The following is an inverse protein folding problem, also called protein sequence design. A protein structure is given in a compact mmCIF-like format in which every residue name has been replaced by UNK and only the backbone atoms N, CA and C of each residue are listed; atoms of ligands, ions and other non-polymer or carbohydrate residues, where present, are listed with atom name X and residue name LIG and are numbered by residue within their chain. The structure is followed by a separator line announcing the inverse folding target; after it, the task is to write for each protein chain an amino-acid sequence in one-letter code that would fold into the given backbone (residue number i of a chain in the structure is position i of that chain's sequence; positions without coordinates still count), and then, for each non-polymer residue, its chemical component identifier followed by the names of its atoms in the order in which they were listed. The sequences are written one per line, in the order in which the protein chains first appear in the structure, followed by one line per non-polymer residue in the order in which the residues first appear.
data_IF_025139757325
#
_entry.id   IF_025139757325
#
_cell.length_a   1.000
_cell.length_b   1.000
_cell.length_c   1.000
_cell.angle_alpha   90.00
_cell.angle_beta   90.00
_cell.angle_gamma   90.00
#
_symmetry.space_group_name_H-M   'P 1'
#
loop_
_entity.id
_entity.type
_entity.pdbx_description
1 polymer ?
#
# COMPACT_ATOMS: atom_id res chain seq x y z
N UNK A 1 -51.29 9.76 31.61
CA UNK A 1 -50.33 8.80 31.38
C UNK A 1 -49.13 9.44 31.43
N UNK A 2 -48.43 9.94 32.96
CA UNK A 2 -47.65 10.28 33.48
C UNK A 2 -46.43 9.85 32.97
N UNK A 3 -45.67 10.40 31.64
CA UNK A 3 -44.18 9.63 30.81
C UNK A 3 -43.01 10.16 31.98
N UNK A 4 -43.18 9.17 33.20
CA UNK A 4 -41.79 9.25 34.27
C UNK A 4 -41.14 8.46 33.23
N UNK A 5 -40.04 9.31 32.47
CA UNK A 5 -38.56 8.46 32.72
C UNK A 5 -37.95 8.03 34.14
N UNK A 6 -38.28 6.67 33.30
CA UNK A 6 -37.39 5.77 34.93
C UNK A 6 -36.03 5.74 34.32
N UNK A 7 -35.53 6.42 35.03
CA UNK A 7 -34.00 6.59 35.63
C UNK A 7 -33.45 5.24 35.67
N UNK A 8 -33.02 4.50 34.09
CA UNK A 8 -32.36 3.32 34.32
C UNK A 8 -30.88 3.10 34.34
N UNK A 9 -30.56 4.89 34.96
CA UNK A 9 -28.88 4.55 34.73
C UNK A 9 -28.00 3.92 36.18
N UNK A 10 -28.94 3.43 37.18
CA UNK A 10 -28.55 2.33 38.06
C UNK A 10 -28.10 1.22 38.00
N UNK A 11 -28.50 0.44 36.22
CA UNK A 11 -28.79 -1.00 36.14
C UNK A 11 -27.54 -1.30 34.87
N UNK A 12 -26.60 0.05 35.03
CA UNK A 12 -25.66 -0.69 33.47
C UNK A 12 -24.47 -1.26 34.20
N UNK A 13 -24.78 -2.04 33.35
CA UNK A 13 -23.27 -3.45 33.76
C UNK A 13 -21.95 -3.07 33.66
N UNK A 14 -21.17 -2.92 34.62
CA UNK A 14 -19.86 -3.14 34.56
C UNK A 14 -19.10 -3.19 32.65
N UNK A 15 -19.76 -4.43 32.65
CA UNK A 15 -19.12 -4.16 30.83
C UNK A 15 -20.03 -3.22 29.50
N UNK A 16 -20.78 -2.84 30.21
CA UNK A 16 -21.59 -2.07 29.40
C UNK A 16 -20.93 -0.54 29.56
N UNK A 17 -20.62 -0.21 30.86
CA UNK A 17 -19.72 0.91 31.22
C UNK A 17 -18.32 1.14 30.72
N UNK A 18 -17.33 -0.34 30.91
CA UNK A 18 -16.26 -0.59 30.00
C UNK A 18 -15.97 -0.06 28.71
N UNK A 19 -17.33 -0.67 27.87
CA UNK A 19 -17.62 -0.84 26.85
C UNK A 19 -17.91 0.91 26.44
N UNK A 20 -18.15 1.65 27.05
CA UNK A 20 -18.72 3.07 26.87
C UNK A 20 -17.75 3.92 27.27
N UNK A 21 -16.52 3.54 27.71
CA UNK A 21 -15.52 4.43 27.91
C UNK A 21 -14.43 4.23 26.84
N UNK A 22 -14.54 2.53 26.60
CA UNK A 22 -13.30 2.34 25.79
C UNK A 22 -14.20 2.71 24.43
N UNK A 23 -14.83 3.17 24.05
CA UNK A 23 -15.89 3.63 22.85
C UNK A 23 -15.48 5.18 22.49
N UNK A 24 -15.46 5.89 24.31
CA UNK A 24 -15.55 7.22 24.24
C UNK A 24 -13.83 7.78 23.84
N UNK A 25 -13.05 6.63 24.39
CA UNK A 25 -11.50 6.95 24.23
C UNK A 25 -11.35 6.79 22.82
N UNK A 26 -11.92 5.83 22.09
CA UNK A 26 -11.60 5.59 20.51
C UNK A 26 -12.31 6.50 19.44
N UNK A 27 -13.32 6.98 20.19
CA UNK A 27 -13.88 8.30 19.07
C UNK A 27 -12.97 9.36 19.47
N UNK A 28 -12.32 9.65 20.33
CA UNK A 28 -11.60 10.86 20.99
C UNK A 28 -12.94 11.66 21.34
N UNK A 29 -13.73 11.41 21.87
CA UNK A 29 -14.78 12.67 22.49
C UNK A 29 -14.46 13.44 23.22
N UNK A 30 -13.70 13.31 24.27
CA UNK A 30 -13.17 14.14 25.30
C UNK A 30 -12.03 15.38 24.43
N UNK A 31 -11.71 14.89 22.90
CA UNK A 31 -10.85 15.42 22.61
C UNK A 31 -11.16 16.73 22.32
N UNK A 32 -10.53 18.22 22.58
CA UNK A 32 -9.90 19.67 21.89
C UNK A 32 -10.00 19.50 20.14
N UNK A 33 -10.04 20.56 19.50
CA UNK A 33 -9.08 20.55 17.85
C UNK A 33 -8.00 20.08 18.00
N UNK A 34 -7.20 20.85 19.22
CA UNK A 34 -5.86 20.51 18.95
C UNK A 34 -5.35 18.77 19.43
N UNK A 35 -6.06 18.03 20.67
CA UNK A 35 -5.99 16.85 20.36
C UNK A 35 -6.51 15.69 19.54
N UNK A 36 -7.27 16.38 18.61
CA UNK A 36 -7.95 15.38 17.25
C UNK A 36 -6.77 15.72 16.27
N UNK A 37 -6.53 16.77 15.84
CA UNK A 37 -5.26 16.95 15.21
C UNK A 37 -3.79 16.36 15.43
N UNK A 38 -3.34 16.37 17.05
CA UNK A 38 -2.42 15.39 17.04
C UNK A 38 -2.84 13.70 17.15
N UNK A 39 -3.56 13.43 17.38
CA UNK A 39 -4.17 12.13 17.49
C UNK A 39 -4.50 11.44 15.76
N UNK A 40 -4.83 12.10 14.90
CA UNK A 40 -4.80 12.01 13.45
C UNK A 40 -3.75 12.30 13.18
N UNK A 41 -2.15 12.49 13.61
CA UNK A 41 -1.01 12.93 12.77
C UNK A 41 -0.52 11.67 13.59
N UNK A 42 -0.36 10.95 14.57
CA UNK A 42 0.21 10.16 15.64
C UNK A 42 -0.57 8.78 14.19
N UNK A 43 -1.86 9.03 14.16
CA UNK A 43 -2.38 7.96 13.47
C UNK A 43 -1.54 7.85 11.90
N UNK A 44 -1.61 8.68 11.14
CA UNK A 44 -0.86 9.13 9.64
C UNK A 44 0.65 8.27 9.97
N UNK A 45 0.98 8.67 11.27
CA UNK A 45 2.69 8.24 11.13
C UNK A 45 2.72 7.05 11.62
N UNK A 46 2.27 6.26 12.62
CA UNK A 46 2.25 4.75 13.06
C UNK A 46 1.49 3.99 11.14
N UNK A 47 1.04 4.67 10.52
CA UNK A 47 0.52 4.20 9.64
C UNK A 47 1.14 4.32 8.55
N UNK A 48 2.13 5.16 8.37
CA UNK A 48 3.30 4.99 7.63
C UNK A 48 4.55 4.33 7.98
N UNK A 49 5.01 3.93 9.14
CA UNK A 49 6.15 3.24 10.13
C UNK A 49 5.33 1.77 9.65
N UNK A 50 4.34 1.02 9.86
CA UNK A 50 3.94 -0.12 9.65
C UNK A 50 4.15 -0.41 7.94
N UNK A 51 3.66 0.93 6.94
CA UNK A 51 3.51 0.54 5.53
C UNK A 51 5.72 0.57 5.33
N UNK A 52 6.13 1.31 5.85
CA UNK A 52 7.63 1.68 5.23
C UNK A 52 8.44 0.21 5.53
N UNK A 53 7.85 -0.34 7.01
CA UNK A 53 8.09 -1.65 7.68
C UNK A 53 8.27 -2.74 6.82
N UNK A 54 6.71 -2.58 6.33
CA UNK A 54 6.45 -4.05 5.61
C UNK A 54 7.28 -3.71 4.19
N UNK A 55 7.17 -2.90 3.69
CA UNK A 55 7.77 -2.95 2.31
C UNK A 55 9.11 -3.16 2.44
N UNK A 56 10.00 -2.46 3.72
CA UNK A 56 11.44 -2.64 3.89
C UNK A 56 11.96 -4.38 3.91
N UNK A 57 10.71 -5.19 4.83
CA UNK A 57 11.09 -6.28 5.44
C UNK A 57 10.79 -6.99 4.16
N UNK A 58 10.08 -6.91 3.07
CA UNK A 58 9.95 -8.14 1.80
C UNK A 58 11.21 -7.61 1.04
N UNK A 59 11.66 -6.27 0.82
CA UNK A 59 12.64 -6.07 0.45
C UNK A 59 14.27 -6.42 0.59
N UNK A 60 13.94 -6.54 1.79
CA UNK A 60 15.29 -7.43 2.60
C UNK A 60 15.47 -9.12 2.49
N UNK A 61 13.96 -9.92 2.38
CA UNK A 61 13.65 -10.98 2.65
C UNK A 61 13.73 -11.50 0.76
N UNK A 62 13.56 -10.66 0.14
CA UNK A 62 13.57 -11.20 -1.65
C UNK A 62 15.13 -11.08 -1.68
N UNK A 63 16.15 -10.02 -1.30
CA UNK A 63 17.44 -10.12 -1.59
C UNK A 63 18.19 -11.17 -0.74
N UNK A 64 17.98 -12.05 0.26
CA UNK A 64 18.13 -12.77 1.09
C UNK A 64 18.13 -14.22 0.42
N UNK A 65 17.10 -14.16 -0.34
CA UNK A 65 16.43 -15.40 -1.05
C UNK A 65 17.02 -15.63 -2.48
N UNK A 66 17.26 -14.28 -2.74
CA UNK A 66 18.33 -14.03 -4.36
C UNK A 66 19.76 -14.71 -4.04
N UNK A 67 20.34 -14.14 -2.98
CA UNK A 67 22.15 -14.74 -2.54
C UNK A 67 22.02 -16.02 -2.11
N UNK A 68 21.09 -16.14 -1.48
CA UNK A 68 20.89 -17.97 -1.60
C UNK A 68 20.65 -18.83 -2.41
N UNK A 69 20.08 -18.86 -3.39
CA UNK A 69 19.38 -19.06 -4.94
C UNK A 69 21.11 -19.28 -5.43
N UNK A 70 21.52 -17.58 -5.14
CA UNK A 70 23.00 -17.75 -5.98
C UNK A 70 24.29 -18.74 -5.69
N UNK A 71 24.29 -18.83 -4.51
CA UNK A 71 25.18 -19.39 -3.26
C UNK A 71 24.58 -21.33 -4.08
N UNK A 72 23.48 -21.38 -3.85
CA UNK A 72 22.94 -22.86 -4.42
C UNK A 72 23.82 -22.96 -5.95
N UNK A 73 23.03 -21.95 -6.65
CA UNK A 73 23.24 -22.40 -8.18
C UNK A 73 24.94 -22.49 -8.23
N UNK A 74 25.82 -21.51 -7.52
CA UNK A 74 27.16 -21.74 -7.85
C UNK A 74 27.91 -23.26 -7.37
N UNK A 75 26.90 -23.54 -6.37
CA UNK A 75 27.39 -24.97 -5.96
C UNK A 75 27.39 -25.80 -6.55
N UNK A 76 25.97 -26.19 -7.21
CA UNK A 76 25.64 -27.40 -8.30
C UNK A 76 26.47 -26.62 -9.40
N UNK A 77 26.54 -25.78 -10.36
CA UNK A 77 27.60 -25.43 -11.51
C UNK A 77 29.24 -25.72 -11.59
N UNK A 78 28.90 -26.11 -10.60
CA UNK A 78 30.81 -27.03 -10.37
C UNK A 78 30.61 -28.34 -10.91
N UNK A 79 29.54 -28.91 -10.78
CA UNK A 79 28.95 -30.05 -11.53
C UNK A 79 28.87 -30.35 -12.89
N UNK A 80 27.86 -29.37 -13.34
CA UNK A 80 27.52 -29.08 -14.87
C UNK A 80 27.43 -27.81 -15.42
N UNK A 81 28.58 -27.59 -16.71
CA UNK A 81 28.92 -26.81 -17.58
C UNK A 81 28.00 -27.03 -18.71
N UNK A 82 27.69 -25.29 -18.87
CA UNK A 82 26.27 -25.26 -20.14
C UNK A 82 24.88 -24.96 -19.79
N UNK A 83 24.32 -25.23 -18.45
CA UNK A 83 23.28 -24.92 -18.46
C UNK A 83 22.86 -23.15 -18.44
N UNK A 84 22.03 -22.39 -19.23
CA UNK A 84 21.49 -20.88 -18.96
C UNK A 84 20.85 -20.61 -17.65
N UNK A 85 21.46 -20.23 -16.90
CA UNK A 85 21.20 -19.99 -15.24
C UNK A 85 19.63 -19.72 -15.33
N UNK A 86 18.41 -20.55 -14.66
CA UNK A 86 17.26 -20.15 -14.77
C UNK A 86 17.58 -19.03 -13.92
N UNK A 87 16.84 -18.11 -13.90
CA UNK A 87 16.92 -16.90 -12.19
C UNK A 87 15.17 -18.16 -11.90
N UNK A 88 16.38 -18.78 -10.44
CA UNK A 88 15.13 -18.99 -9.51
C UNK A 88 13.69 -18.73 -9.31
N UNK A 89 12.39 -19.09 -9.42
CA UNK A 89 10.80 -18.38 -9.10
C UNK A 89 10.95 -18.40 -7.84
N UNK A 90 10.83 -16.83 -7.38
CA UNK A 90 10.46 -16.51 -5.95
C UNK A 90 9.15 -17.74 -4.72
N UNK A 91 9.85 -18.21 -3.98
CA UNK A 91 9.43 -19.44 -3.00
C UNK A 91 7.60 -18.77 -2.90
N UNK A 92 6.72 -19.91 -2.98
CA UNK A 92 5.38 -19.13 -2.86
C UNK A 92 5.17 -18.51 -1.43
N UNK A 93 5.74 -18.58 -0.54
CA UNK A 93 5.12 -17.75 0.75
C UNK A 93 5.92 -16.18 0.72
N UNK A 94 6.99 -16.27 -0.74
CA UNK A 94 7.33 -14.32 -0.67
C UNK A 94 6.43 -14.10 -1.94
N UNK A 95 5.98 -14.49 -2.64
CA UNK A 95 4.71 -14.17 -3.54
C UNK A 95 3.41 -13.99 -2.90
N UNK A 96 3.39 -14.63 -1.75
CA UNK A 96 1.71 -14.42 -1.23
C UNK A 96 2.31 -13.05 -0.74
N UNK A 97 3.08 -13.28 0.03
CA UNK A 97 3.62 -12.28 1.56
C UNK A 97 3.44 -10.17 0.56
N UNK A 98 4.18 -10.63 -0.82
CA UNK A 98 3.53 -9.46 -1.87
C UNK A 98 2.59 -9.12 -2.33
N UNK A 99 1.55 -10.01 -2.71
CA UNK A 99 0.56 -10.10 -2.80
C UNK A 99 -0.34 -9.19 -1.76
N UNK A 100 0.03 -9.74 -0.83
CA UNK A 100 -1.09 -9.50 1.00
C UNK A 100 -0.11 -7.80 0.64
N UNK A 101 0.87 -7.38 0.78
CA UNK A 101 1.42 -5.97 1.04
C UNK A 101 0.57 -5.08 -0.28
N UNK A 102 0.48 -5.53 -1.53
CA UNK A 102 0.33 -4.83 -2.19
C UNK A 102 -1.48 -4.49 -1.93
N UNK A 103 -2.14 -5.25 -1.79
CA UNK A 103 -3.61 -5.54 -1.36
C UNK A 103 -3.87 -4.75 -0.36
N UNK A 104 -3.29 -4.92 0.47
CA UNK A 104 -3.23 -3.65 1.61
C UNK A 104 -2.96 -2.63 1.74
N UNK A 105 -1.20 -2.06 0.90
CA UNK A 105 -0.44 -0.38 0.84
C UNK A 105 -1.65 -0.03 -0.17
N UNK A 106 -2.17 -0.32 -1.15
CA UNK A 106 -3.12 0.09 -2.41
C UNK A 106 -4.27 -0.29 -2.74
N UNK A 107 -4.45 -1.03 -1.59
CA UNK A 107 -5.88 -1.86 -2.27
C UNK A 107 -7.24 -1.69 -1.37
N UNK A 108 -6.51 -1.28 -0.16
CA UNK A 108 -7.16 -0.49 1.12
C UNK A 108 -7.92 1.04 1.00
N UNK A 109 -6.68 1.95 0.15
CA UNK A 109 -7.09 2.89 -0.27
C UNK A 109 -8.03 3.12 -1.00
N UNK A 110 -8.14 2.52 -2.00
CA UNK A 110 -8.97 1.45 -3.20
C UNK A 110 -10.56 1.68 -2.81
N UNK A 111 -10.44 0.29 -1.87
CA UNK A 111 -11.65 0.18 -1.05
C UNK A 111 -12.41 0.87 -0.77
N UNK A 112 -11.69 1.78 0.23
CA UNK A 112 -11.92 3.12 0.86
C UNK A 112 -12.78 4.26 0.40
N UNK A 113 -12.03 4.91 -0.96
CA UNK A 113 -12.36 5.42 -2.03
C UNK A 113 -13.85 4.71 -2.76
N UNK A 114 -13.32 3.57 -2.90
CA UNK A 114 -15.29 2.45 -3.48
C UNK A 114 -16.53 2.41 -2.77
N UNK A 115 -15.47 2.68 -0.98
CA UNK A 115 -17.09 2.56 0.25
C UNK A 115 -17.18 4.07 -0.24
N UNK A 116 -16.75 5.20 -0.29
CA UNK A 116 -17.29 6.51 -0.27
C UNK A 116 -17.69 6.76 -1.16
N UNK A 117 -17.73 6.96 -2.62
CA UNK A 117 -18.34 6.87 -3.87
C UNK A 117 -20.01 5.56 -3.43
N UNK A 118 -19.72 4.47 -2.99
CA UNK A 118 -20.85 3.94 -2.80
C UNK A 118 -21.86 4.57 -1.88
N UNK A 119 -20.99 4.96 -1.03
CA UNK A 119 -22.08 5.65 0.04
C UNK A 119 -22.82 7.15 -0.46
N UNK A 120 -21.88 7.10 -1.54
CA UNK A 120 -22.55 8.62 -2.63
C UNK A 120 -23.64 8.31 -3.58
N UNK A 121 -23.16 7.10 -4.13
CA UNK A 121 -24.22 7.09 -5.45
C UNK A 121 -25.25 5.99 -4.74
N UNK A 122 -25.67 5.06 -3.64
CA UNK A 122 -26.80 4.38 -3.40
C UNK A 122 -27.91 5.75 -2.55
N UNK A 123 -29.11 5.05 -2.96
CA UNK A 123 -29.64 6.40 -2.29
C UNK A 123 -30.22 6.05 -1.13
N UNK A 124 -30.76 7.16 -0.74
CA UNK A 124 -30.92 6.85 0.85
C UNK A 124 -32.03 6.25 0.88
N UNK A 125 -32.58 5.34 1.90
CA UNK A 125 -33.94 4.28 2.07
C UNK A 125 -34.18 2.85 1.23
N UNK A 126 -33.24 2.42 0.70
CA UNK A 126 -32.88 1.32 -0.13
C UNK A 126 -32.87 0.41 1.61
N UNK A 127 -33.24 -0.74 1.77
CA UNK A 127 -33.20 -1.39 2.73
C UNK A 127 -32.17 -2.61 2.64
N UNK A 128 -30.66 -3.00 3.73
CA UNK A 128 -29.74 -3.06 3.26
C UNK A 128 -28.44 -2.49 3.13
N UNK A 129 -28.71 -0.99 2.52
CA UNK A 129 -28.12 -0.08 2.17
C UNK A 129 -26.43 -0.51 2.79
N UNK A 130 -26.46 -0.57 4.15
CA UNK A 130 -25.23 -0.74 4.68
C UNK A 130 -24.47 -1.77 4.85
N UNK A 131 -24.88 -3.15 4.01
CA UNK A 131 -24.51 -4.25 3.80
C UNK A 131 -24.34 -4.18 1.91
N UNK A 132 -24.77 -3.21 1.18
CA UNK A 132 -24.44 -2.89 -0.05
C UNK A 132 -22.78 -2.42 0.17
N UNK A 133 -22.90 -0.70 1.01
CA UNK A 133 -21.72 -0.47 0.97
C UNK A 133 -20.34 -1.15 1.49
N UNK A 134 -20.80 -1.80 2.42
CA UNK A 134 -19.48 -2.87 2.97
C UNK A 134 -19.46 -3.87 1.61
N UNK A 135 -20.53 -4.78 1.10
CA UNK A 135 -20.06 -5.49 -0.08
C UNK A 135 -19.57 -4.78 -0.83
N UNK A 136 -19.02 -3.48 -1.58
CA UNK A 136 -18.48 -2.96 -2.34
C UNK A 136 -17.17 -2.44 -1.82
N UNK A 137 -16.95 -2.33 -0.52
CA UNK A 137 -15.83 -2.36 0.11
C UNK A 137 -15.11 -3.45 -0.21
N UNK A 138 -15.57 -4.68 0.46
CA UNK A 138 -15.00 -6.10 0.56
C UNK A 138 -14.60 -6.28 -1.07
N UNK A 139 -15.44 -5.86 -2.22
CA UNK A 139 -15.17 -6.66 -3.48
C UNK A 139 -13.65 -6.24 -4.09
N UNK A 140 -14.04 -4.62 -4.14
CA UNK A 140 -12.78 -4.34 -4.71
C UNK A 140 -11.82 -4.61 -3.60
N UNK A 141 -11.69 -4.55 -2.29
CA UNK A 141 -10.57 -4.95 -1.83
C UNK A 141 -9.98 -6.46 -2.39
N UNK A 142 -11.04 -7.08 -2.22
CA UNK A 142 -10.82 -8.91 -3.15
C UNK A 142 -9.82 -8.88 -4.42
N UNK A 143 -10.93 -8.07 -5.22
CA UNK A 143 -10.55 -8.02 -6.49
C UNK A 143 -8.77 -7.54 -6.18
N UNK A 144 -8.62 -6.74 -5.93
CA UNK A 144 -6.92 -6.15 -5.40
C UNK A 144 -6.33 -7.32 -5.22
N UNK A 145 -6.71 -7.72 -4.14
CA UNK A 145 -5.65 -9.04 -3.62
C UNK A 145 -5.53 -10.09 -4.50
N UNK A 146 -6.60 -10.27 -5.64
CA UNK A 146 -6.60 -11.58 -6.62
C UNK A 146 -5.91 -11.09 -7.74
N UNK A 147 -5.86 -9.71 -8.14
CA UNK A 147 -5.24 -8.69 -9.10
C UNK A 147 -3.55 -9.04 -8.35
N UNK A 148 -3.20 -8.60 -7.39
CA UNK A 148 -1.80 -8.62 -6.74
C UNK A 148 -1.60 -10.23 -6.48
N UNK A 149 -2.24 -11.09 -6.69
CA UNK A 149 -1.93 -12.44 -6.15
C UNK A 149 -1.36 -13.20 -7.57
N UNK A 150 -2.30 -12.79 -8.46
CA UNK A 150 -1.44 -13.11 -9.92
C UNK A 150 -0.64 -12.44 -10.63
N UNK A 151 -0.38 -10.90 -10.61
CA UNK A 151 0.76 -10.50 -11.05
C UNK A 151 1.90 -11.22 -10.19
N UNK A 152 2.30 -11.72 -9.08
CA UNK A 152 2.68 -12.21 -8.25
C UNK A 152 3.56 -13.18 -9.16
N UNK A 153 2.36 -14.60 -9.47
CA UNK A 153 2.46 -14.90 -10.22
C UNK A 153 2.99 -15.29 -11.71
N UNK A 154 2.18 -14.02 -12.56
CA UNK A 154 2.40 -14.48 -13.92
C UNK A 154 3.19 -13.50 -14.49
N UNK A 155 3.81 -12.30 -13.95
CA UNK A 155 4.02 -11.00 -14.40
C UNK A 155 4.72 -10.12 -13.41
N UNK A 156 5.62 -9.35 -13.90
CA UNK A 156 6.63 -8.30 -12.98
C UNK A 156 5.90 -7.70 -12.20
N UNK A 157 6.62 -7.58 -10.81
CA UNK A 157 5.97 -7.11 -9.38
C UNK A 157 5.58 -5.56 -9.69
N UNK A 158 5.77 -4.84 -10.77
CA UNK A 158 5.38 -3.37 -11.14
C UNK A 158 4.07 -3.50 -11.00
N UNK A 159 3.56 -4.14 -12.06
CA UNK A 159 2.03 -4.20 -12.47
C UNK A 159 1.18 -3.97 -11.49
N UNK A 160 1.43 -4.72 -10.60
CA UNK A 160 0.62 -4.85 -8.82
C UNK A 160 0.55 -4.19 -8.52
N UNK A 161 1.44 -3.04 -7.84
CA UNK A 161 1.27 -1.51 -7.74
C UNK A 161 0.70 -0.35 -8.60
N UNK A 162 0.89 -0.35 -9.93
CA UNK A 162 1.21 0.43 -10.42
C UNK A 162 -0.53 0.50 -10.89
N UNK A 163 -1.71 -0.15 -10.97
CA UNK A 163 -2.65 -0.84 -11.38
C UNK A 163 -4.23 -0.44 -9.98
N UNK A 164 -3.36 -0.69 -9.22
CA UNK A 164 -4.50 -0.07 -7.71
C UNK A 164 -4.03 1.19 -7.37
N UNK A 165 -3.14 1.18 -7.31
CA UNK A 165 -2.72 2.70 -7.02
C UNK A 165 -3.30 3.49 -8.15
N UNK A 166 -3.40 3.39 -9.34
CA UNK A 166 -3.49 4.27 -10.59
C UNK A 166 -5.34 4.55 -10.17
N UNK A 167 -5.98 3.20 -9.90
CA UNK A 167 -7.38 3.08 -9.74
C UNK A 167 -7.78 3.78 -8.50
N UNK A 168 -6.98 3.63 -7.05
CA UNK A 168 -7.04 4.45 -6.14
C UNK A 168 -7.38 6.09 -6.66
N UNK A 169 -6.21 6.50 -7.11
CA UNK A 169 -6.17 7.69 -7.35
C UNK A 169 -7.33 8.38 -8.29
N UNK A 170 -7.62 7.65 -9.36
CA UNK A 170 -8.85 7.99 -9.89
C UNK A 170 -9.91 8.23 -9.06
N UNK A 171 -10.45 6.86 -8.18
CA UNK A 171 -12.13 6.96 -7.83
C UNK A 171 -11.69 8.26 -6.41
N UNK A 172 -10.44 8.43 -6.21
CA UNK A 172 -10.54 9.42 -4.93
C UNK A 172 -10.25 10.80 -5.83
N UNK A 173 -10.09 11.41 -6.91
CA UNK A 173 -10.52 12.18 -7.37
C UNK A 173 -11.07 12.62 -8.11
N UNK A 174 -12.43 11.68 -8.27
CA UNK A 174 -13.30 10.96 -8.91
C UNK A 174 -14.66 11.66 -7.68
N UNK A 175 -14.01 11.56 -6.18
CA UNK A 175 -15.24 11.43 -4.98
C UNK A 175 -15.67 13.15 -5.15
N UNK A 176 -14.87 14.35 -5.45
CA UNK A 176 -15.84 15.70 -5.49
C UNK A 176 -16.35 15.89 -6.68
N UNK A 177 -16.17 15.33 -7.35
CA UNK A 177 -17.39 15.00 -8.86
C UNK A 177 -18.30 14.44 -8.48
N UNK A 178 -18.57 13.27 -8.11
CA UNK A 178 -19.46 12.44 -7.14
C UNK A 178 -20.35 13.20 -6.45
N UNK A 179 -19.60 13.71 -5.53
CA UNK A 179 -19.66 14.82 -4.24
C UNK A 179 -20.86 16.07 -5.20
N UNK A 180 -20.18 16.70 -6.47
CA UNK A 180 -21.03 17.74 -6.87
C UNK A 180 -22.27 17.73 -7.60
N UNK A 181 -22.11 16.25 -8.59
CA UNK A 181 -23.64 15.46 -8.64
C UNK A 181 -24.54 15.31 -7.28
N UNK A 182 -24.39 14.64 -6.24
CA UNK A 182 -25.19 13.99 -5.54
C UNK A 182 -25.36 15.17 -4.50
N UNK A 183 -24.77 16.20 -4.12
CA UNK A 183 -25.35 16.96 -3.26
C UNK A 183 -24.96 18.89 -3.64
N UNK A 184 -25.83 19.14 -2.58
CA UNK A 184 -25.41 20.92 -2.81
C UNK A 184 -24.32 21.21 -2.35
N UNK A 185 -23.61 20.68 -0.97
CA UNK A 185 -22.49 21.17 -0.55
C UNK A 185 -21.19 20.55 -1.20
N UNK A 186 -20.66 21.12 -2.31
CA UNK A 186 -19.72 20.93 -3.28
C UNK A 186 -18.82 21.97 -3.09
N UNK A 187 -17.37 21.59 -3.72
CA UNK A 187 -15.98 22.54 -3.48
C UNK A 187 -16.95 24.11 -4.16
N UNK A 188 -17.25 24.25 -5.31
CA UNK A 188 -18.13 25.11 -6.20
C UNK A 188 -18.73 26.14 -5.67
N UNK A 189 -19.80 25.54 -4.64
CA UNK A 189 -20.30 25.62 -3.72
C UNK A 189 -19.38 26.65 -2.22
N UNK A 190 -19.62 25.52 -1.61
CA UNK A 190 -18.33 25.71 -0.55
C UNK A 190 -17.00 26.55 -0.53
N UNK A 191 -16.24 26.72 -1.33
CA UNK A 191 -14.95 27.50 -1.31
C UNK A 191 -15.79 29.25 -1.74
N UNK A 192 -16.95 29.74 -2.38
CA UNK A 192 -17.01 30.72 -2.71
C UNK A 192 -17.72 31.57 -1.37
N UNK A 193 -18.84 30.61 -0.55
CA UNK A 193 -19.56 30.77 0.60
C UNK A 193 -17.96 30.88 1.95
N UNK A 194 -17.13 30.35 1.90
CA UNK A 194 -16.12 30.50 2.96
C UNK A 194 -16.74 29.29 3.79
N UNK A 195 -16.84 28.35 3.40
CA UNK A 195 -17.88 26.72 4.24
C UNK A 195 -16.48 25.80 4.18
N UNK A 196 -15.05 26.09 4.90
CA UNK A 196 -14.17 25.63 5.16
C UNK A 196 -14.22 23.95 5.87
N UNK A 197 -15.28 23.55 6.13
CA UNK A 197 -15.19 22.51 7.02
C UNK A 197 -15.71 21.63 5.51
N UNK A 198 -16.69 22.00 4.62
CA UNK A 198 -17.28 20.93 3.39
C UNK A 198 -16.06 21.14 1.96
N UNK A 199 -15.50 22.24 2.12
CA UNK A 199 -14.58 22.33 1.11
C UNK A 199 -12.66 21.49 1.60
N UNK A 200 -12.59 21.74 2.94
CA UNK A 200 -11.57 20.96 3.08
C UNK A 200 -11.69 19.27 2.90
N UNK A 201 -12.67 18.70 2.95
CA UNK A 201 -13.37 17.28 2.66
C UNK A 201 -12.86 17.13 1.34
N UNK A 202 -13.73 17.77 0.28
CA UNK A 202 -13.11 17.87 -1.42
C UNK A 202 -11.74 17.69 -1.44
N UNK A 203 -11.68 18.28 -0.77
CA UNK A 203 -9.53 19.22 -1.45
C UNK A 203 -8.64 17.81 -0.50
N UNK A 204 -9.35 17.51 0.75
CA UNK A 204 -8.44 16.26 0.83
C UNK A 204 -8.70 14.96 0.06
N UNK A 205 -9.99 15.04 -0.39
CA UNK A 205 -9.70 13.88 -1.49
C UNK A 205 -9.27 13.92 -2.78
N UNK A 206 -9.35 15.35 -3.49
CA UNK A 206 -8.33 15.76 -4.26
C UNK A 206 -6.47 15.61 -3.98
N UNK A 207 -6.64 15.75 -2.82
CA UNK A 207 -5.03 15.38 -2.62
C UNK A 207 -4.61 13.99 -2.59
N UNK A 208 -5.34 13.21 -1.38
CA UNK A 208 -5.26 12.02 -1.65
C UNK A 208 -5.22 11.23 -3.16
N UNK A 209 -5.80 11.85 -4.26
CA UNK A 209 -6.17 10.99 -5.29
C UNK A 209 -5.03 11.15 -5.99
N UNK A 210 -4.35 12.71 -6.11
CA UNK A 210 -3.41 12.83 -6.70
C UNK A 210 -2.34 12.66 -6.09
N UNK A 211 -1.92 12.13 -4.89
CA UNK A 211 -0.73 11.82 -4.21
C UNK A 211 -1.03 10.32 -4.83
N UNK A 212 -1.87 9.37 -4.12
CA UNK A 212 -1.94 7.80 -5.45
C UNK A 212 -1.51 8.02 -6.59
N UNK A 213 -2.26 8.86 -7.46
CA UNK A 213 -2.29 8.84 -9.10
C UNK A 213 -0.51 9.16 -8.93
N UNK A 214 0.41 9.93 -8.44
CA UNK A 214 2.06 10.70 -8.66
C UNK A 214 2.55 8.76 -8.03
N UNK A 215 2.28 8.64 -6.96
CA UNK A 215 2.75 7.30 -6.37
C UNK A 215 2.79 6.41 -7.79
N UNK A 216 1.80 5.79 -8.24
CA UNK A 216 1.37 4.92 -9.56
C UNK A 216 2.19 5.18 -10.29
N UNK A 217 2.34 6.40 -10.74
CA UNK A 217 3.10 6.96 -11.92
C UNK A 217 4.64 7.24 -11.88
N UNK A 218 5.28 6.94 -9.95
CA UNK A 218 6.22 6.83 -9.88
C UNK A 218 7.12 5.15 -10.09
N UNK A 219 6.00 4.30 -9.84
CA UNK A 219 6.03 2.93 -10.00
C UNK A 219 5.94 2.04 -11.15
N UNK A 220 5.69 2.88 -11.81
CA UNK A 220 5.81 2.68 -13.58
C UNK A 220 6.67 1.64 -14.29
N UNK A 221 6.39 0.47 -14.92
CA UNK A 221 7.92 -0.10 -15.50
C UNK A 221 8.17 0.87 -15.70
N UNK A 222 9.32 0.91 -16.14
CA UNK A 222 10.46 1.59 -17.18
C UNK A 222 10.92 2.75 -16.96
N UNK A 223 10.83 3.23 -15.56
CA UNK A 223 11.46 4.52 -15.09
C UNK A 223 12.37 4.35 -13.98
N UNK A 224 12.63 3.29 -13.59
CA UNK A 224 14.25 2.82 -12.68
C UNK A 224 15.62 3.01 -14.06
N UNK A 225 16.49 3.93 -13.91
CA UNK A 225 17.29 4.39 -14.49
C UNK A 225 17.93 2.88 -14.14
N UNK A 226 18.73 2.19 -15.43
CA UNK A 226 19.07 0.65 -15.08
C UNK A 226 20.38 0.89 -14.39
N UNK A 227 20.43 0.64 -13.57
CA UNK A 227 21.44 1.19 -12.23
C UNK A 227 22.60 0.18 -13.00
N UNK A 228 23.69 0.74 -13.76
CA UNK A 228 24.71 -0.18 -14.54
C UNK A 228 24.37 -1.38 -15.55
N UNK A 229 24.08 -0.43 -16.56
CA UNK A 229 24.65 -1.25 -17.49
C UNK A 229 26.54 -0.87 -17.42
N UNK A 230 27.17 -2.12 -17.08
CA UNK A 230 28.64 -2.16 -17.23
C UNK A 230 29.26 -1.18 -18.43
N UNK A 231 29.99 -0.30 -18.18
CA UNK A 231 30.38 0.89 -19.22
C UNK A 231 31.14 0.20 -20.62
N UNK A 232 30.48 0.12 -21.37
CA UNK A 232 31.24 -1.17 -22.87
C UNK A 232 32.02 -0.90 -23.15
N UNK A 233 32.59 0.28 -22.48
CA UNK A 233 34.30 0.47 -22.25
C UNK A 233 34.86 -0.07 -21.43
N UNK A 234 35.22 -0.62 -20.54
CA UNK A 234 35.94 -1.27 -19.55
C UNK A 234 36.67 -1.42 -20.63
N UNK A 235 38.34 -0.90 -20.35
CA UNK A 235 39.30 -1.41 -21.33
C UNK A 235 40.06 -2.54 -20.69
N UNK A 236 40.72 -3.74 -21.36
CA UNK A 236 40.67 -4.66 -20.46
C UNK A 236 41.93 -4.67 -19.52
N UNK A 237 41.73 -4.71 -18.08
CA UNK A 237 42.89 -4.54 -17.48
C UNK A 237 44.49 -5.19 -18.01
N UNK A 238 45.38 -3.89 -18.50
CA UNK A 238 46.83 -4.66 -18.93
C UNK A 238 47.59 -5.55 -18.00
N UNK A 239 47.30 -6.88 -19.15
CA UNK A 239 47.82 -7.84 -18.25
C UNK A 239 49.40 -7.75 -17.53
N UNK A 240 49.54 -8.21 -16.80
CA UNK A 240 50.80 -7.83 -15.63
C UNK A 240 51.69 -9.11 -16.22
N UNK A 241 52.38 -8.56 -16.91
CA UNK A 241 53.72 -9.53 -17.30
C UNK A 241 54.01 -10.70 -16.03
N UNK A 242 53.62 -11.73 -16.48
CA UNK A 242 54.17 -12.68 -15.47
C UNK A 242 55.97 -13.03 -15.98
N UNK A 243 56.39 -12.73 -14.44
CA UNK A 243 57.85 -13.12 -14.45
C UNK A 243 58.26 -14.08 -14.61
N UNK A 244 59.28 -14.22 -15.44
CA UNK A 244 59.53 -16.01 -15.21
C UNK A 244 59.78 -16.84 -14.49
N UNK A 245 59.92 -17.32 -14.09
CA UNK A 245 60.40 -18.85 -12.96
C UNK A 245 61.91 -18.85 -12.69
N UNK A 246 62.57 -18.43 -11.82
CA UNK A 246 63.84 -18.28 -11.53
C UNK A 246 64.39 -19.82 -11.48
N UNK A 247 65.05 -20.39 -12.53
CA UNK A 247 65.60 -22.16 -12.44
C UNK A 247 66.42 -21.96 -11.15
N UNK A 248 66.24 -22.58 -9.92
CA UNK A 248 67.31 -22.98 -9.16
C UNK A 248 67.72 -24.12 -9.46
N UNK A 249 69.19 -23.61 -10.44
CA UNK A 249 69.98 -24.86 -10.33
C UNK A 249 70.54 -24.85 -8.70
N UNK A 250 71.02 -26.16 -8.28
CA UNK A 250 71.10 -26.91 -7.03
C UNK A 250 72.40 -27.58 -7.82
N UNK A 251 73.74 -27.20 -7.34
CA UNK A 251 74.99 -27.47 -7.69
C UNK A 251 75.84 -28.05 -6.49
N UNK A 252 75.60 -29.46 -6.17
CA UNK A 252 77.03 -30.14 -5.72
C UNK A 252 77.07 -29.55 -4.28
#
# INVERSE_FOLDING_TARGET
TTGQWLDQADAISPAVKTYGVLYGLHMARFADVGLRWALFGFGVLGSLMIATGMVLWSVKRSAKSQTQASRKGAATATATSNAPAAHPKAPFGERLVAGINIATLAGLPLACGVYLAANRLIPVGIEGRADAELAWFFSAWGITLLWALTCAVVRPHRLGWTVPLAAAGLVWVALPLINALTTHTHLGVSLPAREWVWASMDLSFLATGLLLGWLAWRVRPGRVPRRGAPAKNARPAPSVPVAPAETSTSGA
#
